data_IF_182699228469
#
_entry.id   IF_182699228469
#
_cell.length_a   1.000
_cell.length_b   1.000
_cell.length_c   1.000
_cell.angle_alpha   90.00
_cell.angle_beta   90.00
_cell.angle_gamma   90.00
#
_symmetry.space_group_name_H-M   'P 1'
#
loop_
_entity.id
_entity.type
_entity.pdbx_description
1 polymer ?
#
# COMPACT_ATOMS: atom_id res chain seq x y z
N UNK A 1 18.97 5.99 12.88
CA UNK A 1 18.20 6.13 12.14
C UNK A 1 16.69 5.57 12.10
N UNK A 2 16.05 6.42 12.57
CA UNK A 2 14.22 5.81 12.62
C UNK A 2 13.62 5.59 11.38
N UNK A 3 13.88 4.56 10.56
CA UNK A 3 12.80 4.13 9.87
C UNK A 3 12.47 3.40 10.12
N UNK A 4 10.73 3.63 10.24
CA UNK A 4 9.11 2.63 10.88
C UNK A 4 8.57 2.80 10.02
N UNK A 5 8.34 2.96 8.88
CA UNK A 5 7.22 3.09 7.80
C UNK A 5 7.35 1.98 6.74
N UNK A 6 6.31 1.24 6.16
CA UNK A 6 6.51 0.18 4.98
C UNK A 6 7.58 1.04 3.90
N UNK A 7 8.28 -0.19 3.05
CA UNK A 7 9.34 -0.19 2.29
C UNK A 7 8.18 0.46 0.80
N UNK A 8 7.97 1.05 -0.13
CA UNK A 8 7.99 0.97 -1.27
C UNK A 8 7.57 0.25 -2.17
N UNK A 9 8.46 -0.39 -2.00
CA UNK A 9 8.65 -2.06 -2.84
C UNK A 9 8.15 -2.97 -2.02
N UNK A 10 7.94 -3.06 -0.79
CA UNK A 10 7.56 -3.74 -0.24
C UNK A 10 5.69 -3.73 -0.43
N UNK A 11 4.89 -2.25 0.00
CA UNK A 11 3.86 -1.73 -0.43
C UNK A 11 3.58 -2.21 -1.94
N UNK A 12 4.04 -2.18 -2.75
CA UNK A 12 3.82 -2.25 -4.42
C UNK A 12 4.21 -4.32 -4.09
N UNK A 13 5.06 -4.77 -3.66
CA UNK A 13 4.91 -6.07 -3.83
C UNK A 13 3.53 -6.84 -3.39
N UNK A 14 2.96 -5.99 -2.00
CA UNK A 14 1.70 -6.82 -1.26
C UNK A 14 0.36 -6.35 -2.56
N UNK A 15 0.10 -5.60 -3.02
CA UNK A 15 -0.58 -4.89 -3.91
C UNK A 15 -0.65 -6.19 -5.21
N UNK A 16 0.31 -6.40 -5.67
CA UNK A 16 0.71 -7.14 -6.63
C UNK A 16 0.25 -8.60 -6.11
N UNK A 17 0.24 -8.86 -5.44
CA UNK A 17 0.25 -10.62 -5.00
C UNK A 17 -1.19 -10.41 -4.59
N UNK A 18 -2.04 -9.58 -4.44
CA UNK A 18 -3.57 -9.45 -4.12
C UNK A 18 -3.92 -9.08 -5.26
N UNK A 19 -3.42 -9.66 -6.59
CA UNK A 19 -3.87 -9.71 -7.86
C UNK A 19 -4.14 -7.84 -7.97
N UNK A 20 -3.98 -6.70 -7.44
CA UNK A 20 -5.04 -5.73 -7.49
C UNK A 20 -4.08 -4.99 -8.62
N UNK A 21 -4.95 -3.51 -9.33
CA UNK A 21 -3.73 -2.67 -9.81
C UNK A 21 -3.96 -1.48 -8.94
N UNK A 22 -3.23 -0.32 -9.12
CA UNK A 22 -2.86 0.44 -8.34
C UNK A 22 -4.20 1.41 -7.92
N UNK A 23 -5.30 1.08 -8.88
CA UNK A 23 -6.72 2.21 -9.15
C UNK A 23 -7.54 1.16 -7.88
N UNK A 24 -7.65 -0.30 -8.06
CA UNK A 24 -8.00 -1.03 -7.58
C UNK A 24 -8.12 -0.52 -5.26
N UNK A 25 -6.69 -0.80 -5.67
CA UNK A 25 -5.74 -0.77 -4.11
C UNK A 25 -6.41 0.63 -3.68
N UNK A 26 -6.19 1.67 -4.46
CA UNK A 26 -6.70 2.99 -4.04
C UNK A 26 -8.58 3.15 -3.48
N UNK A 27 -9.21 2.73 -4.17
CA UNK A 27 -10.40 2.46 -3.93
C UNK A 27 -10.53 1.38 -2.53
N UNK A 28 -10.24 0.69 -2.83
CA UNK A 28 -9.84 -0.36 -1.07
C UNK A 28 -9.58 0.61 -0.01
N UNK A 29 -8.74 1.63 -0.35
CA UNK A 29 -7.43 2.21 0.59
C UNK A 29 -8.63 3.65 1.24
N UNK A 30 -9.81 4.00 0.34
CA UNK A 30 -9.89 5.17 0.10
C UNK A 30 -9.17 6.41 -0.07
N UNK A 31 -8.52 6.31 -1.54
CA UNK A 31 -7.27 6.76 -1.44
C UNK A 31 -7.45 7.50 -2.88
N UNK A 32 -6.56 7.89 -3.47
CA UNK A 32 -6.40 8.31 -5.12
C UNK A 32 -5.40 7.65 -5.69
N UNK A 33 -5.74 7.63 -7.12
CA UNK A 33 -4.71 6.23 -7.93
C UNK A 33 -3.35 6.88 -7.87
N UNK A 34 -3.00 8.54 -7.94
CA UNK A 34 -2.21 9.22 -7.84
C UNK A 34 -0.96 8.97 -6.50
N UNK A 35 -2.03 8.83 -5.50
CA UNK A 35 -1.16 8.70 -4.41
C UNK A 35 -0.75 7.30 -3.85
N UNK A 36 -1.09 6.26 -4.39
CA UNK A 36 -0.71 5.00 -4.89
C UNK A 36 0.35 5.40 -5.44
N UNK A 37 0.38 5.76 -6.74
CA UNK A 37 2.09 5.67 -7.44
C UNK A 37 2.77 6.19 -7.10
N UNK A 38 2.30 7.68 -6.30
CA UNK A 38 3.84 8.54 -5.51
C UNK A 38 4.06 7.25 -4.41
N UNK A 39 3.31 7.07 -3.09
CA UNK A 39 3.96 5.70 -2.69
C UNK A 39 4.86 4.43 -3.24
N UNK A 40 4.27 3.98 -4.02
CA UNK A 40 4.87 2.94 -5.04
C UNK A 40 6.10 3.82 -5.77
N UNK A 41 6.98 5.28 -6.12
CA UNK A 41 7.34 5.71 -6.47
C UNK A 41 8.44 6.22 -5.56
N UNK A 42 8.02 6.45 -4.41
CA UNK A 42 8.80 6.65 -3.43
C UNK A 42 8.57 8.50 -3.14
N UNK A 43 7.98 8.89 -3.78
CA UNK A 43 8.28 10.48 -4.12
C UNK A 43 7.55 11.12 -3.05
N UNK A 44 6.38 10.47 -1.88
CA UNK A 44 6.71 10.60 -0.59
C UNK A 44 6.09 9.03 0.29
N UNK A 45 6.36 9.39 1.58
CA UNK A 45 6.49 8.20 2.33
C UNK A 45 5.02 7.91 2.16
N UNK A 46 4.97 6.31 2.66
CA UNK A 46 3.66 5.65 2.92
C UNK A 46 2.99 5.96 4.41
N UNK A 47 1.90 6.79 4.58
CA UNK A 47 0.88 6.96 6.04
C UNK A 47 1.02 5.57 6.73
N UNK A 48 1.25 5.33 8.05
CA UNK A 48 0.93 4.14 9.19
C UNK A 48 -0.31 3.86 8.67
N UNK A 49 -1.45 4.56 8.65
CA UNK A 49 -2.65 4.19 8.52
C UNK A 49 -3.06 3.39 6.87
N UNK A 50 -2.18 3.60 6.25
CA UNK A 50 -2.06 3.14 5.08
C UNK A 50 -1.49 2.01 5.11
N UNK A 51 -0.51 1.50 5.76
CA UNK A 51 0.52 0.55 5.63
C UNK A 51 -0.17 -0.14 6.77
N UNK A 52 -1.02 -0.04 7.79
CA UNK A 52 -1.82 -0.72 8.90
C UNK A 52 -3.44 -1.52 8.12
N UNK A 53 -3.85 -0.39 6.97
CA UNK A 53 -5.11 -0.86 6.59
C UNK A 53 -4.42 -2.22 5.36
N UNK A 54 -3.61 -1.82 4.59
CA UNK A 54 -2.53 -3.04 3.32
C UNK A 54 -2.40 -4.00 4.36
N UNK A 55 -2.37 -3.96 5.89
CA UNK A 55 -2.05 -5.69 6.47
C UNK A 55 -3.10 -5.85 6.63
N UNK A 56 -4.41 -5.48 6.74
CA UNK A 56 -5.10 -5.81 7.12
C UNK A 56 -6.36 -6.29 6.25
N UNK A 57 -5.98 -5.92 5.03
CA UNK A 57 -6.55 -6.45 4.19
C UNK A 57 -5.58 -7.70 3.49
N UNK A 58 -4.54 -7.84 3.83
CA UNK A 58 -4.02 -9.03 3.28
C UNK A 58 -3.82 -10.14 4.01
N UNK A 59 -4.37 -9.91 5.77
CA UNK A 59 -4.73 -11.01 6.29
C UNK A 59 -6.35 -11.43 5.89
N UNK A 60 -7.35 -10.47 5.71
CA UNK A 60 -8.32 -11.13 5.52
C UNK A 60 -8.52 -11.72 3.76
N UNK A 61 -7.42 -11.56 3.01
CA UNK A 61 -7.66 -12.57 1.96
C UNK A 61 -6.94 -14.52 2.05
N UNK A 62 -6.01 -14.43 3.00
CA UNK A 62 -5.51 -15.54 3.48
C UNK A 62 -6.29 -16.39 4.48
N UNK A 63 -7.22 -15.98 5.16
CA UNK A 63 -8.37 -16.90 5.81
C UNK A 63 -9.36 -17.45 4.71
#
# INVERSE_FOLDING_TARGET
MIQSGMEKETFRKKRERLGMTQEELAKRLGKSRPSISRYEGGVIPIPKAVEMALKLIETREKG
#
